data_IF_890369031533
#
_entry.id   IF_890369031533
#
_cell.length_a   1.000
_cell.length_b   1.000
_cell.length_c   1.000
_cell.angle_alpha   90.00
_cell.angle_beta   90.00
_cell.angle_gamma   90.00
#
_symmetry.space_group_name_H-M   'P 1'
#
loop_
_entity.id
_entity.type
_entity.pdbx_description
1 polymer ?
#
# COMPACT_ATOMS: atom_id res chain seq x y z
N UNK A 1 7.66 -0.86 -0.13
CA UNK A 1 6.31 -1.91 -0.88
C UNK A 1 5.65 -1.18 0.51
N UNK A 2 4.40 -0.27 0.75
CA UNK A 2 3.53 -0.66 2.02
C UNK A 2 2.24 -1.33 1.56
N UNK A 3 1.37 -1.77 2.31
CA UNK A 3 0.37 -2.45 1.88
C UNK A 3 -0.54 -2.05 3.55
N UNK A 4 -1.52 -0.69 2.83
CA UNK A 4 -2.51 -0.71 4.29
C UNK A 4 -3.56 -0.01 3.39
N UNK A 5 -4.60 0.70 4.46
CA UNK A 5 -5.75 0.32 4.10
C UNK A 5 -6.27 2.10 3.88
N UNK A 6 -7.46 2.24 3.56
CA UNK A 6 -7.51 4.07 2.55
C UNK A 6 -7.23 5.01 3.44
N UNK A 7 -7.40 4.81 4.88
CA UNK A 7 -7.16 5.70 5.89
C UNK A 7 -5.13 5.93 6.28
N UNK A 8 -4.62 4.90 5.87
CA UNK A 8 -3.05 5.38 6.03
C UNK A 8 -2.89 5.44 4.47
N UNK A 9 -3.37 5.39 3.45
CA UNK A 9 -2.96 5.37 2.06
C UNK A 9 -1.77 6.36 1.81
N UNK A 10 -2.39 7.80 2.27
CA UNK A 10 -1.60 9.07 2.05
C UNK A 10 -0.33 9.50 2.62
N UNK A 11 -0.50 8.25 4.15
CA UNK A 11 0.82 8.52 4.96
C UNK A 11 1.79 7.48 4.21
N UNK A 12 1.76 6.51 3.59
CA UNK A 12 2.64 5.56 3.38
C UNK A 12 2.96 6.21 1.80
N UNK A 13 2.10 7.18 1.05
CA UNK A 13 2.39 7.28 0.27
C UNK A 13 3.69 8.61 0.26
N UNK A 14 3.24 9.60 1.37
CA UNK A 14 4.52 10.52 1.87
C UNK A 14 5.13 9.80 2.32
N UNK A 15 5.13 8.94 3.21
CA UNK A 15 6.58 8.10 3.56
C UNK A 15 7.55 7.68 2.15
N UNK A 16 6.39 7.00 0.83
CA UNK A 16 7.53 6.91 0.01
C UNK A 16 8.09 7.75 -1.05
N UNK A 17 7.57 9.06 -0.82
CA UNK A 17 7.93 10.20 -1.73
C UNK A 17 9.19 10.84 -0.84
N UNK A 18 9.06 10.81 0.52
CA UNK A 18 10.33 10.91 1.51
C UNK A 18 11.58 10.48 1.13
N UNK A 19 11.26 8.83 1.38
CA UNK A 19 12.05 7.88 1.04
C UNK A 19 13.14 7.66 0.06
N UNK A 20 12.12 7.68 -1.47
CA UNK A 20 12.59 7.26 -2.79
C UNK A 20 12.81 8.68 -3.34
N UNK A 21 12.31 9.80 -2.95
CA UNK A 21 11.90 11.30 -3.84
C UNK A 21 11.22 11.34 -5.00
N UNK A 22 10.68 10.02 -4.92
CA UNK A 22 9.64 9.97 -6.53
C UNK A 22 8.51 9.52 -5.74
N UNK A 23 7.48 9.82 -6.62
CA UNK A 23 5.99 9.38 -6.92
C UNK A 23 5.41 7.50 -6.76
N UNK A 24 4.86 7.10 -6.03
CA UNK A 24 5.18 5.81 -6.19
C UNK A 24 3.94 5.33 -6.84
N UNK A 25 3.75 3.82 -7.33
CA UNK A 25 2.51 3.58 -7.78
C UNK A 25 1.35 2.73 -6.76
N UNK A 26 0.37 3.40 -6.52
CA UNK A 26 -0.81 3.27 -6.56
C UNK A 26 -1.45 2.11 -6.89
N UNK A 27 -1.61 0.69 -6.46
CA UNK A 27 -2.23 -0.40 -6.99
C UNK A 27 -3.64 -1.05 -5.62
N UNK A 28 -5.09 -0.60 -6.00
CA UNK A 28 -5.79 -1.19 -5.54
C UNK A 28 -6.10 -2.97 -5.48
N UNK A 29 -5.41 -3.91 -4.24
CA UNK A 29 -5.79 -4.86 -3.89
C UNK A 29 -7.21 -5.34 -4.25
N UNK A 30 -8.42 -4.63 -4.54
CA UNK A 30 -9.15 -5.54 -4.62
C UNK A 30 -10.09 -5.69 -6.09
N UNK A 31 -8.94 -5.31 -6.97
CA UNK A 31 -9.29 -5.01 -8.30
C UNK A 31 -7.83 -5.87 -9.21
N UNK A 32 -6.80 -5.88 -8.30
CA UNK A 32 -6.15 -6.67 -9.59
C UNK A 32 -5.07 -7.50 -8.10
N UNK A 33 -5.25 -8.62 -8.72
CA UNK A 33 -4.47 -9.78 -8.05
C UNK A 33 -3.48 -10.55 -8.81
N UNK A 34 -2.25 -10.33 -8.10
CA UNK A 34 -0.98 -10.59 -8.27
C UNK A 34 -0.79 -12.33 -8.35
N UNK A 35 -0.25 -13.23 -9.28
CA UNK A 35 -0.16 -14.61 -9.89
C UNK A 35 0.61 -14.48 -8.68
N UNK A 36 1.82 -14.27 -8.52
CA UNK A 36 3.38 -14.77 -7.94
C UNK A 36 3.47 -14.19 -6.08
N UNK A 37 2.34 -13.39 -5.82
CA UNK A 37 2.42 -12.72 -4.67
C UNK A 37 1.30 -12.57 -3.97
N UNK A 38 0.72 -12.77 -2.24
CA UNK A 38 -0.06 -12.55 -2.12
C UNK A 38 0.02 -11.32 -1.13
N UNK A 39 -0.41 -10.39 -0.85
CA UNK A 39 -0.57 -8.64 -0.39
C UNK A 39 -1.02 -9.54 0.81
N UNK A 40 -0.43 -8.77 2.02
CA UNK A 40 -1.05 -8.76 3.27
C UNK A 40 -2.04 -7.93 3.29
N UNK A 41 -3.52 -8.89 4.25
CA UNK A 41 -4.54 -8.38 4.52
C UNK A 41 -5.04 -7.70 4.94
N UNK A 42 -3.64 -7.21 6.05
CA UNK A 42 -3.87 -5.88 7.26
C UNK A 42 -2.85 -5.12 6.51
N UNK A 43 -3.15 -4.26 7.82
CA UNK A 43 -2.46 -2.39 7.15
C UNK A 43 -1.59 -2.22 8.01
N UNK A 44 -0.49 -2.15 8.06
CA UNK A 44 1.03 -2.23 8.52
C UNK A 44 1.06 -1.20 9.96
N UNK A 45 -0.17 -0.06 9.43
CA UNK A 45 -0.15 1.06 11.05
C UNK A 45 -1.15 0.91 11.73
N UNK A 46 -2.64 0.27 10.85
CA UNK A 46 -3.42 0.23 12.36
C UNK A 46 -4.54 -1.63 12.08
N UNK A 47 -3.83 -2.62 11.37
CA UNK A 47 -3.99 -3.78 11.65
C UNK A 47 -5.68 -4.23 10.48
N UNK A 48 -6.41 -3.01 10.53
CA UNK A 48 -7.26 -2.91 9.48
C UNK A 48 -7.65 -3.41 8.17
N UNK A 49 -8.18 -3.89 7.41
CA UNK A 49 -8.11 -4.46 6.25
C UNK A 49 -7.30 -3.75 5.30
N UNK A 50 -6.43 -3.96 4.91
CA UNK A 50 -5.63 -3.50 3.60
C UNK A 50 -6.22 -3.50 2.41
N UNK A 51 -5.87 -2.34 1.52
CA UNK A 51 -6.89 -2.36 0.12
C UNK A 51 -5.95 -1.71 -0.90
N UNK A 52 -4.63 -0.98 -0.29
CA UNK A 52 -3.82 -0.03 -1.53
C UNK A 52 -2.47 -0.89 -1.33
N UNK A 53 -1.81 -0.90 -2.08
CA UNK A 53 -0.43 -1.03 -2.36
C UNK A 53 0.43 -0.28 -3.08
N UNK A 54 1.29 0.40 -2.47
CA UNK A 54 1.92 1.69 -2.51
C UNK A 54 3.37 0.86 -2.98
N UNK A 55 3.92 0.71 -4.09
CA UNK A 55 5.45 0.22 -4.46
C UNK A 55 6.26 1.57 -6.07
#
# INVERSE_FOLDING_TARGET
>A
MHVVCKDHVEIAIDEFVDEYEEAPDVVDLQKTHFAHWAPPEHCEHCQSLSRFLIV
#
